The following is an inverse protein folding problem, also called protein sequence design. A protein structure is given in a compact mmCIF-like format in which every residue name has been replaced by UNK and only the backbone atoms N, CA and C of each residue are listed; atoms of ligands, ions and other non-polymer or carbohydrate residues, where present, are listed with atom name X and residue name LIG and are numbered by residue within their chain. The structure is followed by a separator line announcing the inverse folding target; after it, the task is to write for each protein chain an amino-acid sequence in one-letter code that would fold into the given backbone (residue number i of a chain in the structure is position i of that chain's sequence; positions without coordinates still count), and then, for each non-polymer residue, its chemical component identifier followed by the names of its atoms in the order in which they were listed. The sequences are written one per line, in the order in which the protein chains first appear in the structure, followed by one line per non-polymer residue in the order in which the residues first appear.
data_IF_519927903434
#
_entry.id   IF_519927903434
#
_cell.length_a   1.000
_cell.length_b   1.000
_cell.length_c   1.000
_cell.angle_alpha   90.00
_cell.angle_beta   90.00
_cell.angle_gamma   90.00
#
_symmetry.space_group_name_H-M   'P 1'
#
loop_
_entity.id
_entity.type
_entity.pdbx_description
1 polymer ?
#
# COMPACT_ATOMS: atom_id res chain seq x y z
N UNK A 1 8.35 14.22 -32.88
CA UNK A 1 8.59 14.98 -31.47
C UNK A 1 7.23 14.91 -30.88
N UNK A 2 6.35 15.37 -31.53
CA UNK A 2 4.83 15.80 -30.63
C UNK A 2 3.85 14.58 -30.45
N UNK A 3 3.99 13.32 -30.99
CA UNK A 3 3.27 12.45 -30.32
C UNK A 3 3.69 11.82 -29.61
N UNK A 4 5.38 11.63 -28.75
CA UNK A 4 5.41 10.93 -27.57
C UNK A 4 4.66 12.02 -25.86
N UNK A 5 4.78 13.01 -26.41
CA UNK A 5 4.23 13.94 -25.29
C UNK A 5 3.19 13.79 -25.10
N UNK A 6 2.00 13.76 -25.78
CA UNK A 6 0.50 13.32 -25.83
C UNK A 6 0.51 11.72 -25.31
N UNK A 7 0.86 10.92 -25.29
CA UNK A 7 1.20 9.31 -25.11
C UNK A 7 1.96 9.46 -23.39
N UNK A 8 2.43 10.50 -23.82
CA UNK A 8 3.49 10.33 -21.90
C UNK A 8 2.13 10.82 -21.29
N UNK A 9 1.26 12.06 -21.67
CA UNK A 9 0.29 12.58 -21.22
C UNK A 9 -0.89 12.02 -20.43
N UNK A 10 -1.22 11.08 -21.45
CA UNK A 10 -2.15 10.11 -21.52
C UNK A 10 -1.70 8.58 -20.34
N UNK A 11 -0.46 8.36 -20.73
CA UNK A 11 -0.02 7.23 -19.92
C UNK A 11 0.52 7.91 -18.17
N UNK A 12 0.30 8.88 -17.89
CA UNK A 12 0.50 9.51 -16.45
C UNK A 12 -1.15 9.88 -16.10
N UNK A 13 -1.82 10.07 -16.87
CA UNK A 13 -3.36 10.33 -16.31
C UNK A 13 -3.78 8.61 -16.27
N UNK A 14 -3.74 7.76 -17.42
CA UNK A 14 -4.93 6.24 -16.84
C UNK A 14 -3.56 5.53 -15.45
N UNK A 15 -2.71 5.66 -15.23
CA UNK A 15 -1.61 5.50 -14.14
C UNK A 15 -2.51 6.09 -12.97
N UNK A 16 -2.63 7.38 -13.08
CA UNK A 16 -3.60 8.16 -12.02
C UNK A 16 -5.14 7.57 -11.69
N UNK A 17 -5.48 7.21 -12.81
CA UNK A 17 -6.75 6.60 -12.61
C UNK A 17 -7.14 5.24 -12.31
N UNK A 18 -6.06 4.34 -12.72
CA UNK A 18 -5.88 3.25 -12.42
C UNK A 18 -6.03 2.96 -10.78
N UNK A 19 -4.52 3.78 -10.36
CA UNK A 19 -4.60 3.59 -8.91
C UNK A 19 -5.31 4.12 -7.98
N UNK A 20 -6.43 5.10 -8.50
CA UNK A 20 -7.33 5.11 -7.41
C UNK A 20 -8.62 4.16 -7.83
N UNK A 21 -8.95 3.45 -8.96
CA UNK A 21 -9.51 2.39 -9.71
C UNK A 21 -9.45 0.82 -8.49
N UNK A 22 -7.77 0.75 -8.33
CA UNK A 22 -7.62 -0.25 -7.76
C UNK A 22 -7.94 -0.07 -5.90
N UNK A 23 -7.67 1.14 -5.54
CA UNK A 23 -7.84 1.71 -4.20
C UNK A 23 -9.24 1.25 -3.79
N UNK A 24 -10.20 1.66 -4.73
CA UNK A 24 -12.01 2.06 -3.88
C UNK A 24 -13.09 1.26 -5.17
N UNK A 25 -12.58 0.79 -6.33
CA UNK A 25 -13.44 0.52 -7.44
C UNK A 25 -13.50 -1.08 -8.15
N UNK A 26 -12.56 -1.48 -7.94
CA UNK A 26 -12.79 -2.72 -8.02
C UNK A 26 -13.20 -3.52 -6.89
N UNK A 27 -14.04 -4.55 -7.05
CA UNK A 27 -14.83 -4.91 -6.10
C UNK A 27 -14.47 -6.51 -5.86
N UNK A 28 -13.39 -7.29 -6.66
CA UNK A 28 -13.00 -8.46 -6.36
C UNK A 28 -11.88 -8.72 -4.96
N UNK A 29 -12.15 -9.66 -4.71
CA UNK A 29 -11.59 -9.87 -3.22
C UNK A 29 -10.57 -10.60 -3.48
N UNK A 30 -10.26 -11.02 -4.79
CA UNK A 30 -8.86 -11.72 -4.75
C UNK A 30 -7.97 -10.72 -4.99
N UNK A 31 -8.62 -9.41 -5.79
CA UNK A 31 -7.15 -8.30 -5.86
C UNK A 31 -7.56 -7.28 -4.88
N UNK A 32 -8.09 -7.27 -3.65
CA UNK A 32 -8.15 -7.05 -2.39
C UNK A 32 -7.01 -8.01 -1.15
N UNK A 33 -6.98 -9.17 -1.48
CA UNK A 33 -6.07 -10.14 -0.32
C UNK A 33 -4.77 -9.63 -0.98
N UNK A 34 -4.76 -9.39 -1.81
CA UNK A 34 -2.93 -8.93 -2.64
C UNK A 34 -2.93 -7.28 -2.28
N UNK A 35 -1.77 -7.28 -1.48
CA UNK A 35 -1.31 -5.61 -1.88
C UNK A 35 -1.04 -5.36 -3.12
N UNK A 36 -1.82 -4.58 -4.10
CA UNK A 36 -1.56 -4.13 -5.52
C UNK A 36 -1.87 -3.40 -5.78
N UNK A 37 -0.11 -2.85 -6.59
CA UNK A 37 -0.05 -1.21 -6.73
C UNK A 37 0.50 -1.32 -8.53
N UNK A 38 0.34 -0.20 -8.72
CA UNK A 38 0.48 0.30 -10.30
C UNK A 38 2.06 0.30 -10.25
N UNK A 39 3.07 0.05 -11.48
CA UNK A 39 4.37 0.65 -11.13
C UNK A 39 4.25 1.74 -12.67
N UNK A 40 4.20 1.12 -13.49
CA UNK A 40 4.00 1.82 -14.71
C UNK A 40 2.79 1.36 -16.08
N UNK A 41 3.15 2.21 -16.47
CA UNK A 41 1.93 2.64 -18.06
C UNK A 41 2.36 3.17 -19.19
N UNK A 42 2.37 1.37 -20.15
CA UNK A 42 3.20 1.84 -21.35
C UNK A 42 1.58 2.19 -22.65
N UNK A 43 1.59 3.37 -23.07
CA UNK A 43 0.58 3.35 -23.85
C UNK A 43 1.30 3.66 -25.45
N UNK A 44 0.56 2.73 -26.34
CA UNK A 44 1.42 2.70 -27.56
C UNK A 44 0.72 3.44 -28.33
N UNK A 45 1.87 3.91 -29.75
CA UNK A 45 1.66 5.22 -30.19
C UNK A 45 0.34 5.66 -30.65
N UNK A 46 -0.31 4.27 -30.89
CA UNK A 46 -1.81 4.74 -31.71
C UNK A 46 -2.52 4.75 -30.80
N UNK A 47 -2.32 4.91 -29.55
CA UNK A 47 -2.99 5.36 -28.42
C UNK A 47 -4.57 3.90 -28.37
N UNK A 48 -4.44 3.19 -28.77
CA UNK A 48 -5.16 2.00 -29.02
C UNK A 48 -5.27 0.50 -27.99
N UNK A 49 -3.55 0.52 -27.96
CA UNK A 49 -3.11 -0.51 -26.71
C UNK A 49 -2.77 -0.02 -25.62
N UNK A 50 -2.37 -0.34 -24.13
CA UNK A 50 -2.23 0.08 -23.25
C UNK A 50 -1.80 -0.96 -22.34
N UNK A 51 -0.62 -1.50 -21.97
CA UNK A 51 0.35 -2.00 -21.32
C UNK A 51 0.15 -1.85 -19.12
N UNK A 52 -0.62 -2.08 -18.77
CA UNK A 52 0.01 -1.88 -17.05
C UNK A 52 0.92 -2.58 -16.23
N UNK A 53 2.04 -2.10 -15.98
CA UNK A 53 2.11 -2.87 -15.10
C UNK A 53 2.10 -2.89 -13.53
N UNK A 54 2.05 -4.14 -12.92
CA UNK A 54 0.98 -4.12 -11.66
C UNK A 54 2.36 -5.13 -10.99
N UNK A 55 2.32 -4.72 -9.15
CA UNK A 55 3.52 -5.36 -8.24
C UNK A 55 2.52 -5.56 -7.54
N UNK A 56 2.06 -6.90 -7.22
CA UNK A 56 1.56 -7.48 -6.34
C UNK A 56 2.15 -8.40 -5.37
N UNK A 57 2.15 -8.24 -4.21
CA UNK A 57 2.73 -8.43 -2.81
C UNK A 57 1.95 -9.96 -2.00
N UNK A 58 2.72 -10.81 -1.94
CA UNK A 58 2.31 -12.08 -1.66
C UNK A 58 3.08 -13.39 -2.65
N UNK A 59 2.78 -14.39 -2.71
CA UNK A 59 2.95 -15.62 -3.22
C UNK A 59 3.27 -15.52 -4.85
N UNK A 60 3.48 -16.32 -5.35
CA UNK A 60 3.19 -17.29 -6.57
C UNK A 60 1.96 -17.22 -6.82
N UNK A 61 1.18 -17.99 -6.41
CA UNK A 61 -0.48 -18.40 -6.26
C UNK A 61 -0.99 -16.91 -5.78
N UNK A 62 -0.84 -16.27 -5.26
CA UNK A 62 -1.68 -15.20 -5.12
C UNK A 62 -1.53 -14.02 -5.81
N UNK A 63 -0.49 -13.93 -6.73
CA UNK A 63 0.20 -12.96 -7.82
C UNK A 63 -0.87 -13.39 -8.77
N UNK A 64 -0.70 -14.99 -8.79
CA UNK A 64 -1.64 -16.13 -10.42
C UNK A 64 -3.18 -15.54 -10.21
N UNK A 65 -3.82 -15.37 -8.61
CA UNK A 65 -5.25 -15.60 -8.21
C UNK A 65 -5.60 -13.42 -9.10
N UNK A 66 -4.73 -13.19 -8.16
CA UNK A 66 -4.82 -11.73 -8.51
C UNK A 66 -4.78 -11.09 -9.54
N UNK A 67 -3.96 -11.78 -10.55
CA UNK A 67 -3.85 -11.73 -12.01
C UNK A 67 -5.24 -12.22 -12.78
N UNK A 68 -5.79 -13.02 -12.14
CA UNK A 68 -6.78 -13.80 -12.66
C UNK A 68 -7.85 -12.85 -12.37
N UNK A 69 -8.05 -12.40 -11.66
CA UNK A 69 -9.16 -11.41 -10.95
C UNK A 69 -9.01 -9.77 -11.80
N UNK A 70 -7.81 -9.66 -11.73
CA UNK A 70 -7.50 -8.18 -13.02
C UNK A 70 -8.01 -8.38 -14.36
N UNK A 71 -7.38 -9.82 -14.60
CA UNK A 71 -7.97 -10.12 -16.60
C UNK A 71 -9.92 -9.47 -16.54
N UNK A 72 -10.32 -10.29 -15.14
CA UNK A 72 -11.71 -10.23 -15.21
C UNK A 72 -12.53 -9.06 -14.97
N UNK A 73 -11.62 -8.06 -13.99
CA UNK A 73 -11.95 -6.56 -14.31
C UNK A 73 -11.35 -5.69 -15.69
N UNK A 74 -10.93 -6.51 -16.23
CA UNK A 74 -10.50 -5.50 -17.61
C UNK A 74 -11.54 -5.14 -18.24
N UNK A 75 -12.71 -5.24 -18.37
CA UNK A 75 -13.69 -4.46 -18.69
C UNK A 75 -14.52 -3.60 -18.20
N UNK A 76 -14.24 -3.56 -16.66
CA UNK A 76 -15.19 -2.90 -16.20
C UNK A 76 -13.72 -1.94 -15.90
N UNK A 77 -12.69 -1.95 -15.76
CA UNK A 77 -11.85 -0.44 -15.96
C UNK A 77 -11.64 -0.19 -17.35
N UNK A 78 -11.64 -0.84 -18.12
CA UNK A 78 -11.80 -0.03 -19.73
C UNK A 78 -12.87 0.96 -19.91
N UNK A 79 -14.10 0.38 -19.04
CA UNK A 79 -15.33 1.17 -19.25
C UNK A 79 -15.38 2.69 -18.34
N UNK A 80 -14.70 1.95 -17.04
CA UNK A 80 -14.49 3.38 -16.04
C UNK A 80 -13.20 4.51 -17.06
N UNK A 81 -12.62 4.29 -17.36
CA UNK A 81 -11.20 5.07 -18.47
C UNK A 81 -12.11 5.35 -19.26
N UNK A 82 -12.83 4.91 -19.99
CA UNK A 82 -13.92 5.82 -21.14
C UNK A 82 -14.41 6.87 -20.32
N UNK A 83 -14.80 6.75 -18.89
CA UNK A 83 -16.19 7.84 -18.52
C UNK A 83 -15.22 8.82 -18.39
N UNK A 84 -14.05 8.38 -17.45
CA UNK A 84 -13.08 9.09 -17.06
C UNK A 84 -12.55 10.16 -17.64
N UNK A 85 -11.53 9.82 -18.85
CA UNK A 85 -10.83 10.32 -19.77
C UNK A 85 -11.72 11.45 -20.99
N UNK A 86 -13.12 10.79 -20.59
CA UNK A 86 -13.44 11.13 -21.63
C UNK A 86 -13.03 11.30 -23.20
N UNK A 87 -12.67 9.66 -23.49
CA UNK A 87 -11.53 9.49 -24.33
C UNK A 87 -12.69 9.02 -25.72
N UNK A 88 -12.65 9.40 -27.43
CA UNK A 88 -13.17 8.86 -28.10
C UNK A 88 -13.54 7.51 -28.46
N UNK A 89 -11.88 7.10 -28.05
CA UNK A 89 -11.84 5.52 -28.18
C UNK A 89 -10.96 5.47 -27.13
N UNK A 90 -11.25 4.35 -26.17
CA UNK A 90 -10.53 3.82 -24.99
C UNK A 90 -9.63 2.83 -25.51
N UNK A 91 -8.39 2.90 -24.97
CA UNK A 91 -7.22 2.16 -25.26
C UNK A 91 -7.77 0.54 -24.68
N UNK A 92 -7.30 -0.82 -24.79
CA UNK A 92 -6.95 -1.56 -24.77
C UNK A 92 -6.38 -2.18 -23.53
N UNK A 93 -6.60 -2.82 -22.82
CA UNK A 93 -5.97 -2.64 -21.13
C UNK A 93 -5.47 -4.29 -20.97
N UNK A 94 -4.04 -4.24 -21.29
CA UNK A 94 -3.37 -5.70 -21.03
C UNK A 94 -2.60 -5.29 -19.57
N UNK A 95 -2.61 -6.07 -18.35
CA UNK A 95 -2.28 -6.59 -17.11
C UNK A 95 -1.15 -6.81 -17.20
N UNK A 96 -0.01 -6.67 -16.75
CA UNK A 96 1.31 -7.62 -16.39
C UNK A 96 1.96 -7.43 -15.51
N UNK A 97 2.45 -8.52 -14.59
CA UNK A 97 2.59 -8.70 -13.49
C UNK A 97 4.32 -7.63 -13.92
N UNK A 98 4.74 -7.20 -12.60
CA UNK A 98 6.09 -6.67 -12.61
C UNK A 98 6.31 -7.56 -11.20
N UNK A 99 7.74 -8.09 -12.18
CA UNK A 99 8.90 -8.77 -10.99
C UNK A 99 10.15 -7.91 -10.87
N UNK A 100 9.96 -7.18 -11.12
CA UNK A 100 11.42 -5.83 -10.89
C UNK A 100 11.48 -6.25 -9.40
N UNK A 101 10.59 -5.76 -8.52
CA UNK A 101 11.13 -5.72 -6.81
C UNK A 101 11.96 -7.35 -6.27
N UNK A 102 11.15 -8.82 -6.90
CA UNK A 102 12.18 -9.45 -6.60
C UNK A 102 13.75 -9.80 -7.07
N UNK A 103 13.89 -8.76 -8.26
CA UNK A 103 15.24 -9.31 -8.65
C UNK A 103 15.54 -8.27 -8.27
N UNK A 104 15.57 -7.02 -7.28
CA UNK A 104 15.79 -5.69 -6.49
C UNK A 104 16.89 -6.61 -5.46
N UNK A 105 16.27 -7.15 -4.39
CA UNK A 105 16.16 -7.89 -3.74
C UNK A 105 16.95 -9.04 -4.06
N UNK A 106 17.18 -9.65 -4.84
CA UNK A 106 18.50 -10.72 -5.01
C UNK A 106 19.94 -9.65 -5.04
N UNK A 107 19.72 -8.84 -6.24
CA UNK A 107 20.81 -8.19 -6.21
C UNK A 107 21.92 -7.42 -5.17
N UNK A 108 20.79 -6.98 -3.80
CA UNK A 108 21.20 -6.47 -2.87
C UNK A 108 21.50 -7.62 -2.05
N UNK A 109 21.27 -8.39 -1.96
CA UNK A 109 21.74 -9.70 -1.32
C UNK A 109 22.97 -10.15 -1.73
N UNK A 110 23.40 -10.31 -3.18
CA UNK A 110 24.58 -10.72 -3.83
C UNK A 110 25.57 -9.82 -3.69
N UNK A 111 25.54 -8.32 -3.30
CA UNK A 111 26.39 -7.35 -2.98
C UNK A 111 26.92 -7.55 -1.89
N UNK A 112 26.01 -7.41 -0.93
CA UNK A 112 25.95 -7.91 0.61
C UNK A 112 27.14 -9.00 0.95
N UNK A 113 26.50 -10.03 0.28
CA UNK A 113 27.49 -11.35 0.22
C UNK A 113 29.04 -11.56 -0.33
N UNK A 114 29.13 -10.32 -1.38
CA UNK A 114 30.51 -10.39 -1.94
C UNK A 114 31.04 -8.79 -1.01
N UNK A 115 30.22 -7.98 -0.67
CA UNK A 115 31.12 -6.80 0.52
C UNK A 115 31.76 -8.23 2.20
N UNK A 116 30.60 -9.02 2.84
CA UNK A 116 30.78 -9.11 3.76
C UNK A 116 32.17 -10.56 3.10
N UNK A 117 32.50 -11.23 2.10
CA UNK A 117 33.45 -12.17 1.55
C UNK A 117 34.60 -11.19 1.39
N UNK A 118 34.86 -10.07 1.23
CA UNK A 118 35.83 -8.93 0.75
C UNK A 118 36.53 -8.92 1.80
N UNK A 119 35.31 -8.29 2.95
CA UNK A 119 35.86 -8.73 4.25
C UNK A 119 36.84 -9.31 5.12
N UNK A 120 36.17 -10.48 4.73
CA UNK A 120 37.06 -12.22 5.05
C UNK A 120 38.23 -12.55 5.09
N UNK A 121 38.12 -12.00 3.53
CA UNK A 121 39.95 -11.56 2.72
C UNK A 121 40.01 -11.14 3.11
N UNK A 122 40.12 -9.44 3.67
CA UNK A 122 40.78 -8.26 4.04
C UNK A 122 41.28 -7.76 3.20
N UNK A 123 40.48 -7.61 1.80
CA UNK A 123 40.95 -7.04 0.89
C UNK A 123 39.83 -5.36 1.42
N UNK A 124 40.86 -4.10 1.05
CA UNK A 124 40.30 -2.76 1.46
C UNK A 124 39.68 -2.62 0.20
N UNK A 125 38.93 -1.98 -0.23
CA UNK A 125 38.08 -1.59 -1.60
C UNK A 125 38.62 -0.16 -2.05
N UNK A 126 38.79 -0.64 -3.11
CA UNK A 126 39.50 0.90 -4.00
C UNK A 126 37.67 1.94 -3.97
N UNK A 127 38.14 2.88 -3.40
CA UNK A 127 37.20 4.20 -3.18
C UNK A 127 37.10 4.80 -2.41
N UNK A 128 37.86 4.39 -0.68
CA UNK A 128 38.05 5.31 0.35
C UNK A 128 39.26 6.41 -0.14
N UNK A 129 38.82 7.33 -0.69
CA UNK A 129 39.65 8.67 -0.82
C UNK A 129 39.47 9.56 0.67
N UNK A 130 40.33 9.60 1.07
CA UNK A 130 40.38 10.19 3.08
C UNK A 130 39.70 10.32 3.54
N UNK A 131 38.88 10.17 4.61
CA UNK A 131 38.64 11.19 5.83
C UNK A 131 38.91 10.34 6.94
N UNK A 132 40.50 10.48 7.35
CA UNK A 132 40.54 10.04 8.36
C UNK A 132 40.36 11.29 9.55
N UNK A 133 39.49 11.56 9.94
CA UNK A 133 39.52 12.08 10.95
C UNK A 133 40.01 11.82 12.29
N UNK A 134 41.04 12.28 12.53
CA UNK A 134 41.97 11.54 13.66
C UNK A 134 41.36 12.44 15.02
N UNK A 135 40.56 11.64 15.93
CA UNK A 135 40.29 11.79 17.10
C UNK A 135 40.98 10.94 17.98
N UNK A 136 41.69 11.41 18.54
CA UNK A 136 42.14 11.93 19.90
C UNK A 136 42.01 10.24 21.30
N UNK A 137 43.35 9.74 21.30
CA UNK A 137 44.51 9.40 22.67
C UNK A 137 43.65 8.52 23.70
N UNK A 138 44.26 7.44 23.69
CA UNK A 138 43.86 6.31 24.89
C UNK A 138 43.62 6.86 26.09
N UNK A 139 42.52 6.59 26.92
CA UNK A 139 42.04 6.54 28.71
C UNK A 139 42.39 5.05 29.18
N UNK A 140 43.38 5.56 29.44
CA UNK A 140 43.77 3.92 30.74
C UNK A 140 43.11 3.70 31.64
N UNK A 141 42.41 2.84 32.30
CA UNK A 141 41.72 2.57 33.69
C UNK A 141 42.51 3.16 34.56
N UNK A 142 41.54 2.98 36.02
CA UNK A 142 42.03 2.59 36.72
C UNK A 142 41.31 3.30 38.33
N UNK A 143 40.40 3.10 39.12
CA UNK A 143 39.73 2.94 40.24
C UNK A 143 39.64 4.34 40.74
N UNK A 144 38.65 4.34 41.89
CA UNK A 144 37.74 3.56 42.91
C UNK A 144 37.32 4.04 43.45
N UNK A 145 36.36 3.64 44.75
CA UNK A 145 35.58 4.24 45.67
C UNK A 145 33.83 4.88 45.55
N UNK A 146 33.13 4.61 46.20
CA UNK A 146 31.65 5.16 46.75
C UNK A 146 32.21 5.45 48.08
N UNK A 147 30.83 5.67 48.52
CA UNK A 147 28.92 5.44 48.61
C UNK A 147 28.48 6.43 49.12
N UNK A 148 27.36 6.57 49.18
CA UNK A 148 26.43 6.84 50.63
C UNK A 148 25.36 7.85 49.78
N UNK A 149 23.77 6.74 49.88
CA UNK A 149 22.84 6.87 50.79
C UNK A 149 21.80 7.85 50.71
N UNK A 150 20.47 7.32 49.78
CA UNK A 150 18.97 7.20 50.70
C UNK A 150 18.65 8.59 51.56
N UNK A 151 17.14 8.19 50.42
CA UNK A 151 16.09 8.96 51.81
C UNK A 151 15.20 9.04 50.58
N UNK A 152 13.85 8.07 49.92
CA UNK A 152 13.05 7.75 51.24
C UNK A 152 11.52 8.70 50.58
N UNK A 153 11.09 7.40 49.92
CA UNK A 153 8.73 7.73 49.71
C UNK A 153 8.31 7.97 50.87
N UNK A 154 7.67 7.80 51.13
CA UNK A 154 6.30 7.85 50.47
C UNK A 154 4.99 8.67 50.44
N UNK A 155 3.75 8.55 49.51
CA UNK A 155 2.49 8.94 49.49
C UNK A 155 1.56 9.89 48.92
N UNK A 156 0.63 10.17 48.53
CA UNK A 156 -0.78 9.52 48.13
C UNK A 156 -1.26 10.01 47.18
N UNK A 157 -2.65 9.66 47.10
CA UNK A 157 -4.06 10.91 46.51
C UNK A 157 -4.01 11.22 45.34
N UNK A 158 -5.10 11.50 44.69
CA UNK A 158 -6.09 10.88 44.35
C UNK A 158 -6.62 11.54 43.28
N UNK A 159 -7.55 10.25 42.12
CA UNK A 159 -8.36 11.17 41.33
C UNK A 159 -9.18 12.33 41.12
N UNK A 160 -9.49 12.59 39.70
CA UNK A 160 -10.51 13.63 39.13
C UNK A 160 -10.25 13.25 37.65
N UNK A 161 -10.94 12.85 36.39
CA UNK A 161 -12.05 12.81 36.38
C UNK A 161 -12.47 13.18 34.72
N UNK A 162 -13.50 12.27 34.14
CA UNK A 162 -13.41 11.80 33.02
C UNK A 162 -14.53 12.86 32.71
N UNK A 163 -14.45 13.41 31.14
CA UNK A 163 -15.48 13.92 30.10
C UNK A 163 -14.71 14.04 28.69
N UNK A 164 -15.68 13.51 27.58
CA UNK A 164 -15.97 14.05 26.55
C UNK A 164 -17.14 14.44 26.25
N UNK A 165 -16.67 15.69 26.22
CA UNK A 165 -18.26 16.50 25.93
C UNK A 165 -18.54 16.67 24.35
N UNK A 166 -19.87 15.94 23.94
CA UNK A 166 -20.14 16.17 22.39
C UNK A 166 -21.95 15.80 22.45
N UNK A 167 -22.61 17.45 22.69
CA UNK A 167 -23.88 17.30 22.80
C UNK A 167 -25.14 16.82 22.10
N UNK A 168 -26.22 16.81 22.21
CA UNK A 168 -27.02 15.85 21.47
C UNK A 168 -28.06 16.48 20.70
N UNK A 169 -28.65 15.29 19.75
CA UNK A 169 -30.09 16.00 18.91
C UNK A 169 -31.12 15.09 18.97
N UNK A 170 -32.23 15.38 19.59
CA UNK A 170 -33.52 14.80 19.21
C UNK A 170 -33.85 13.69 18.02
N UNK A 171 -34.77 12.81 19.17
CA UNK A 171 -35.61 11.93 18.80
C UNK A 171 -36.98 12.57 17.97
N UNK A 172 -37.85 12.70 16.97
CA UNK A 172 -39.13 11.39 18.00
C UNK A 172 -39.20 10.14 16.64
N UNK A 173 -40.12 9.07 16.86
CA UNK A 173 -40.46 8.96 18.29
C UNK A 173 -42.23 8.46 17.69
N UNK A 174 -42.59 7.20 18.37
CA UNK A 174 -43.77 6.15 18.01
C UNK A 174 -43.87 5.88 16.87
N UNK A 175 -44.51 4.21 16.34
CA UNK A 175 -45.27 3.63 17.41
C UNK A 175 -45.42 2.50 16.49
N UNK A 176 -44.98 1.23 16.76
CA UNK A 176 -45.47 -0.06 16.24
C UNK A 176 -46.48 -1.26 17.39
N UNK A 177 -47.57 -0.37 17.31
CA UNK A 177 -48.89 -1.06 17.37
C UNK A 177 -48.61 -2.34 16.26
N UNK A 178 -48.56 -3.21 16.19
CA UNK A 178 -49.33 -4.29 15.08
C UNK A 178 -50.06 -4.66 15.55
N UNK A 179 -51.34 -4.54 15.47
CA UNK A 179 -52.62 -4.70 16.01
C UNK A 179 -53.16 -6.48 14.68
N UNK A 180 -54.00 -7.07 15.40
CA UNK A 180 -54.12 -8.20 14.51
C UNK A 180 -55.30 -8.24 13.50
N UNK A 181 -55.13 -8.51 12.34
CA UNK A 181 -55.41 -8.27 11.41
C UNK A 181 -56.08 -9.49 10.10
N UNK A 182 -56.55 -10.57 10.20
CA UNK A 182 -56.94 -11.73 9.03
C UNK A 182 -58.11 -12.34 9.29
N UNK A 183 -59.17 -11.68 9.07
CA UNK A 183 -60.31 -12.36 9.11
C UNK A 183 -61.51 -11.77 8.25
N UNK A 184 -61.33 -12.72 6.70
CA UNK A 184 -62.90 -12.47 6.09
C UNK A 184 -62.56 -13.36 4.72
N UNK A 185 -62.80 -15.06 4.81
CA UNK A 185 -64.36 -15.27 4.08
C UNK A 185 -63.71 -16.22 2.87
N UNK A 186 -63.58 -17.15 3.12
CA UNK A 186 -64.04 -18.25 1.93
C UNK A 186 -65.02 -19.66 2.37
N UNK A 187 -65.82 -19.79 2.43
CA UNK A 187 -67.02 -20.59 2.59
C UNK A 187 -66.77 -21.65 2.06
N UNK A 188 -66.82 -22.98 2.69
CA UNK A 188 -67.49 -24.39 2.34
C UNK A 188 -67.93 -24.74 3.25
N UNK A 189 -69.33 -25.30 2.91
CA UNK A 189 -70.30 -26.21 2.79
C UNK A 189 -71.31 -25.42 4.08
#
# INVERSE_FOLDING_TARGET
MAQGRRVERVAALIRREMSELLRSGIRDERVHHGMVSVTEVEVAGDLQHCRIHVSVFGSEDDQRLTMEGLKAAAPYVKGELARRLQMRRTPEVVFLLDRALERGTSVLGLLNQLERKREERGEIPPGSDEEVVAASGPLDERAGEGPHESEAAPASETAVGNDPGAPPADGPGMDEASDPGDAVEAGRS
#
